data_IF_502664758645
#
_entry.id   IF_502664758645
#
_cell.length_a   1.000
_cell.length_b   1.000
_cell.length_c   1.000
_cell.angle_alpha   90.00
_cell.angle_beta   90.00
_cell.angle_gamma   90.00
#
_symmetry.space_group_name_H-M   'P 1'
#
loop_
_entity.id
_entity.type
_entity.pdbx_description
1 polymer ?
#
# COMPACT_ATOMS: atom_id res chain seq x y z
N UNK A 1 4.14 12.64 -9.00
CA UNK A 1 4.16 10.85 -8.79
C UNK A 1 2.74 10.09 -10.22
N UNK A 2 1.81 10.94 -9.79
CA UNK A 2 0.71 10.60 -10.59
C UNK A 2 1.30 10.40 -12.49
N UNK A 3 2.40 11.67 -12.80
CA UNK A 3 2.63 11.34 -14.18
C UNK A 3 3.95 10.10 -14.44
N UNK A 4 4.00 9.92 -13.32
CA UNK A 4 5.64 8.84 -13.79
C UNK A 4 4.62 7.34 -13.46
N UNK A 5 3.38 7.20 -12.97
CA UNK A 5 2.38 5.89 -13.13
C UNK A 5 1.90 6.04 -14.79
N UNK A 6 1.17 6.86 -14.76
CA UNK A 6 0.75 6.98 -16.28
C UNK A 6 1.73 6.75 -17.06
N UNK A 7 2.85 6.96 -17.30
CA UNK A 7 3.99 6.56 -18.15
C UNK A 7 4.37 5.33 -18.37
N UNK A 8 4.66 4.25 -16.83
CA UNK A 8 4.33 3.37 -16.73
C UNK A 8 3.62 2.33 -16.83
N UNK A 9 2.33 3.03 -16.43
CA UNK A 9 1.23 2.17 -17.01
C UNK A 9 1.26 2.00 -18.73
N UNK A 10 1.42 3.44 -19.57
CA UNK A 10 1.77 3.02 -20.94
C UNK A 10 2.78 2.18 -21.03
N UNK A 11 4.10 1.85 -20.48
CA UNK A 11 5.38 0.95 -20.96
C UNK A 11 4.64 -0.38 -20.87
N UNK A 12 3.55 -0.75 -19.32
CA UNK A 12 3.21 -1.73 -19.41
C UNK A 12 2.72 -2.32 -20.43
N UNK A 13 0.88 -1.71 -21.07
CA UNK A 13 0.31 -1.74 -21.95
C UNK A 13 1.00 -1.92 -23.27
N UNK A 14 1.90 -1.31 -23.73
CA UNK A 14 2.91 -1.42 -24.65
C UNK A 14 3.54 -2.62 -25.13
N UNK A 15 4.11 -3.35 -24.01
CA UNK A 15 4.73 -4.50 -23.59
C UNK A 15 3.44 -5.75 -24.13
N UNK A 16 2.52 -5.60 -23.33
CA UNK A 16 1.53 -6.83 -23.42
C UNK A 16 1.00 -6.30 -24.79
N UNK A 17 0.56 -5.56 -25.38
CA UNK A 17 0.55 -5.08 -27.04
C UNK A 17 1.41 -5.47 -28.14
N UNK A 18 2.83 -6.42 -27.17
CA UNK A 18 3.94 -6.95 -28.53
C UNK A 18 4.81 -6.00 -28.76
N UNK A 19 4.99 -4.84 -28.16
CA UNK A 19 5.76 -3.62 -28.23
C UNK A 19 7.24 -3.97 -27.77
N UNK A 20 8.24 -4.94 -28.17
CA UNK A 20 9.48 -5.29 -27.06
C UNK A 20 10.20 -4.28 -27.85
N UNK A 21 11.55 -3.46 -26.75
CA UNK A 21 12.16 -2.45 -27.07
C UNK A 21 13.71 -2.83 -28.21
N UNK A 22 13.43 -4.33 -28.98
CA UNK A 22 14.66 -5.03 -29.01
C UNK A 22 14.20 -5.27 -30.44
N UNK A 23 12.58 -4.96 -30.84
CA UNK A 23 12.09 -5.27 -32.30
C UNK A 23 12.61 -4.67 -33.27
N UNK A 24 13.21 -4.89 -34.57
CA UNK A 24 13.94 -4.03 -35.47
C UNK A 24 12.91 -3.82 -36.22
N UNK A 25 12.44 -3.15 -36.67
CA UNK A 25 11.06 -3.08 -38.06
C UNK A 25 12.74 -3.35 -39.48
N UNK A 26 12.04 -4.23 -40.16
CA UNK A 26 12.88 -4.08 -41.19
C UNK A 26 11.99 -4.00 -42.79
N UNK A 27 12.37 -2.57 -43.72
CA UNK A 27 11.45 -2.23 -44.86
C UNK A 27 11.14 -3.75 -45.48
N UNK A 28 9.80 -4.29 -45.50
CA UNK A 28 9.34 -4.83 -45.99
C UNK A 28 8.50 -4.19 -47.36
N UNK A 29 8.75 -4.05 -48.94
CA UNK A 29 7.95 -4.39 -49.77
C UNK A 29 6.64 -4.66 -49.90
N UNK A 30 5.81 -3.50 -49.31
CA UNK A 30 4.11 -4.13 -49.06
C UNK A 30 3.69 -4.95 -50.18
N UNK A 31 3.39 -5.91 -50.64
CA UNK A 31 2.16 -6.82 -51.27
C UNK A 31 1.38 -6.99 -49.76
N UNK A 32 0.22 -6.50 -50.04
CA UNK A 32 -0.74 -6.27 -48.62
C UNK A 32 -1.44 -7.36 -47.82
N UNK A 33 -0.83 -7.35 -46.58
CA UNK A 33 -1.33 -7.99 -45.38
C UNK A 33 -0.91 -7.31 -44.42
N UNK A 34 -1.29 -6.44 -43.86
CA UNK A 34 -1.45 -5.66 -42.58
C UNK A 34 -1.52 -6.47 -41.45
N UNK A 35 -0.65 -7.72 -41.51
CA UNK A 35 -1.07 -8.56 -40.22
C UNK A 35 -0.96 -7.66 -38.98
N UNK A 36 -2.39 -7.19 -38.56
CA UNK A 36 -2.71 -6.42 -37.55
C UNK A 36 -1.77 -7.68 -36.14
N UNK A 37 -0.48 -7.73 -35.82
CA UNK A 37 0.06 -8.04 -34.88
C UNK A 37 -0.15 -8.65 -34.19
N UNK A 38 -0.92 -10.47 -34.52
CA UNK A 38 -2.08 -11.18 -33.85
C UNK A 38 -1.77 -11.50 -32.34
N UNK A 39 -2.20 -10.81 -31.23
CA UNK A 39 -1.72 -10.61 -29.50
C UNK A 39 -1.09 -12.55 -29.58
N UNK A 40 -0.14 -12.60 -29.29
CA UNK A 40 0.70 -14.02 -29.38
C UNK A 40 -0.56 -14.54 -28.11
N UNK A 41 -0.86 -15.68 -28.58
CA UNK A 41 -2.04 -16.43 -28.39
C UNK A 41 -1.49 -17.29 -27.22
N UNK A 42 -1.86 -17.52 -26.07
CA UNK A 42 -1.79 -18.68 -25.14
C UNK A 42 -0.30 -17.63 -23.86
N UNK A 43 -0.88 -16.32 -24.00
CA UNK A 43 -0.32 -15.57 -22.50
C UNK A 43 -1.75 -15.56 -21.30
N UNK A 44 -2.03 -16.06 -20.82
CA UNK A 44 -3.03 -15.99 -19.59
C UNK A 44 -2.95 -14.63 -18.86
N UNK A 45 -4.02 -14.23 -18.89
CA UNK A 45 -3.81 -13.21 -18.35
C UNK A 45 -2.97 -12.21 -17.35
N UNK A 46 -3.17 -13.86 -16.19
CA UNK A 46 -2.20 -13.57 -15.03
C UNK A 46 -1.17 -13.56 -15.03
N UNK A 47 -0.77 -13.71 -16.00
CA UNK A 47 1.24 -14.46 -16.51
C UNK A 47 1.91 -13.20 -16.69
N UNK A 48 1.22 -11.79 -17.19
CA UNK A 48 1.79 -10.58 -16.94
C UNK A 48 2.84 -10.17 -17.68
N UNK A 49 4.03 -8.96 -17.77
CA UNK A 49 5.25 -9.31 -18.74
C UNK A 49 6.45 -9.85 -17.69
N UNK A 50 7.10 -9.51 -18.82
CA UNK A 50 8.40 -10.04 -18.36
C UNK A 50 9.46 -9.14 -17.61
N UNK A 51 9.77 -9.28 -16.71
CA UNK A 51 10.37 -7.97 -15.50
C UNK A 51 11.70 -7.26 -15.93
N UNK A 52 12.14 -7.92 -16.83
CA UNK A 52 13.28 -7.39 -17.58
C UNK A 52 13.12 -6.82 -18.36
N UNK A 53 12.50 -7.13 -19.20
CA UNK A 53 12.64 -5.95 -20.35
C UNK A 53 11.47 -4.98 -20.25
N UNK A 54 10.39 -5.10 -18.57
CA UNK A 54 9.58 -3.69 -18.39
C UNK A 54 10.62 -3.11 -17.59
N UNK A 55 11.68 -3.56 -16.94
CA UNK A 55 12.83 -2.88 -16.70
C UNK A 55 13.08 -2.42 -17.37
N UNK A 56 14.00 -2.21 -18.22
CA UNK A 56 14.60 -2.07 -19.71
C UNK A 56 13.91 -0.49 -20.30
N UNK A 57 12.55 -1.05 -20.22
CA UNK A 57 11.83 0.36 -20.36
C UNK A 57 11.91 1.45 -19.26
N UNK A 58 11.82 1.24 -18.15
CA UNK A 58 11.63 1.71 -16.91
C UNK A 58 12.97 2.82 -16.97
N UNK A 59 14.30 2.10 -16.81
CA UNK A 59 15.57 3.11 -16.43
C UNK A 59 15.72 4.41 -16.57
N UNK A 60 14.84 4.76 -18.19
CA UNK A 60 15.39 5.89 -18.85
C UNK A 60 14.45 6.87 -18.01
N UNK A 61 12.96 6.22 -17.71
CA UNK A 61 11.87 6.97 -16.74
C UNK A 61 12.01 7.45 -15.29
N UNK A 62 13.04 6.61 -14.42
CA UNK A 62 13.62 7.30 -13.25
C UNK A 62 14.78 8.05 -13.05
N UNK A 63 15.65 7.99 -14.18
CA UNK A 63 16.58 8.70 -14.55
C UNK A 63 15.93 10.45 -14.60
N UNK A 64 14.56 10.36 -15.39
CA UNK A 64 14.39 11.97 -15.40
C UNK A 64 13.36 12.87 -14.18
N UNK A 65 14.43 13.49 -14.00
CA UNK A 65 14.35 14.51 -12.70
C UNK A 65 13.02 15.73 -12.95
N UNK A 66 11.81 15.16 -13.43
CA UNK A 66 11.05 16.01 -13.53
C UNK A 66 9.68 15.30 -13.46
N UNK A 67 10.01 14.26 -12.30
CA UNK A 67 9.06 13.51 -11.72
C UNK A 67 9.47 13.10 -10.69
N UNK A 68 8.78 13.19 -9.48
CA UNK A 68 8.96 12.32 -7.93
C UNK A 68 8.88 10.62 -8.75
N UNK A 69 9.92 10.81 -9.08
CA UNK A 69 10.50 8.68 -9.28
C UNK A 69 11.32 8.63 -8.63
N UNK A 70 10.89 6.77 -8.64
CA UNK A 70 11.68 6.20 -7.44
C UNK A 70 12.87 5.80 -7.94
N UNK A 71 13.96 5.57 -6.88
CA UNK A 71 15.30 5.51 -7.77
C UNK A 71 15.66 4.32 -7.95
N UNK A 72 16.36 4.26 -9.47
CA UNK A 72 16.18 3.36 -10.34
C UNK A 72 16.96 2.43 -9.96
N UNK A 73 18.05 2.20 -9.10
CA UNK A 73 18.80 1.38 -8.60
C UNK A 73 17.76 0.45 -7.50
N UNK A 74 17.15 0.86 -6.76
CA UNK A 74 16.19 0.43 -6.10
C UNK A 74 15.10 -0.12 -7.02
N UNK A 75 14.14 -0.23 -8.07
CA UNK A 75 13.36 -0.43 -8.73
C UNK A 75 14.06 -1.81 -9.36
N UNK A 76 15.57 -1.55 -10.00
CA UNK A 76 15.93 -2.92 -10.09
C UNK A 76 16.40 -3.79 -9.33
N UNK A 77 16.48 -3.90 -8.09
CA UNK A 77 16.73 -4.55 -6.84
C UNK A 77 15.33 -5.41 -6.93
N UNK A 78 14.00 -4.37 -6.20
CA UNK A 78 12.89 -4.95 -6.45
C UNK A 78 12.62 -5.82 -7.33
N UNK A 79 13.23 -5.46 -8.47
CA UNK A 79 12.38 -6.43 -9.90
C UNK A 79 13.57 -7.75 -10.55
N UNK A 80 14.60 -7.69 -9.49
CA UNK A 80 15.57 -8.53 -10.26
C UNK A 80 15.18 -10.05 -9.43
N UNK A 81 14.18 -10.10 -8.68
CA UNK A 81 13.94 -11.82 -8.16
C UNK A 81 12.46 -12.46 -8.74
N UNK A 82 12.01 -11.54 -9.72
CA UNK A 82 10.39 -11.09 -10.11
C UNK A 82 10.69 -11.83 -12.01
N UNK A 83 10.62 -13.00 -12.67
CA UNK A 83 10.57 -13.28 -13.57
C UNK A 83 9.42 -12.55 -14.30
N UNK A 84 8.21 -12.52 -13.95
CA UNK A 84 6.92 -11.85 -14.16
C UNK A 84 6.45 -10.96 -13.38
N UNK A 85 5.14 -9.73 -13.96
CA UNK A 85 4.60 -9.53 -12.91
C UNK A 85 3.23 -8.58 -13.80
N UNK A 86 2.51 -8.37 -13.12
CA UNK A 86 1.06 -7.74 -13.57
C UNK A 86 1.16 -6.36 -12.73
N UNK A 87 0.95 -5.32 -13.50
CA UNK A 87 0.81 -3.78 -13.12
C UNK A 87 0.36 -3.90 -11.97
N UNK A 88 -0.72 -4.20 -11.53
CA UNK A 88 -0.51 -4.56 -10.15
C UNK A 88 0.30 -4.66 -9.16
N UNK A 89 0.76 -6.18 -9.23
CA UNK A 89 2.29 -6.30 -8.86
C UNK A 89 3.03 -5.46 -8.53
N UNK A 90 3.41 -4.97 -9.79
CA UNK A 90 4.37 -3.80 -10.06
C UNK A 90 3.82 -3.08 -8.71
N UNK A 91 2.70 -2.29 -8.86
CA UNK A 91 2.44 -1.20 -7.39
C UNK A 91 2.19 -1.81 -6.42
N UNK A 92 2.34 -3.05 -6.07
CA UNK A 92 2.07 -3.27 -4.93
C UNK A 92 3.46 -3.11 -4.03
N UNK A 93 4.40 -3.95 -5.07
CA UNK A 93 5.68 -4.45 -4.84
C UNK A 93 6.65 -2.80 -4.45
N UNK A 94 6.14 -1.47 -5.42
CA UNK A 94 6.18 -0.04 -5.00
C UNK A 94 6.05 0.02 -3.75
N UNK A 95 5.05 0.05 -3.27
CA UNK A 95 3.94 0.43 -1.64
C UNK A 95 4.84 -0.19 -1.11
N UNK A 96 5.29 -1.22 -1.23
CA UNK A 96 5.82 -2.14 0.03
C UNK A 96 7.35 -2.41 0.05
N UNK A 97 7.95 -1.34 -0.82
CA UNK A 97 9.86 -1.07 -0.87
C UNK A 97 9.51 -0.16 0.25
N UNK A 98 10.43 -0.55 1.07
CA UNK A 98 11.08 0.29 2.30
C UNK A 98 12.25 1.38 1.94
N UNK A 99 12.93 0.95 0.81
CA UNK A 99 14.33 1.83 0.13
C UNK A 99 13.33 3.28 -0.85
N UNK A 100 12.33 2.51 -1.62
CA UNK A 100 11.24 3.25 -2.22
C UNK A 100 10.71 4.57 -1.85
N UNK A 101 9.84 3.86 -0.36
CA UNK A 101 9.18 5.13 0.72
C UNK A 101 10.03 6.11 1.07
N UNK A 102 11.35 5.38 1.23
CA UNK A 102 11.85 6.28 2.37
C UNK A 102 12.85 7.43 1.17
N UNK A 103 13.07 6.97 0.34
CA UNK A 103 13.73 7.99 -1.02
C UNK A 103 12.44 8.90 -1.21
N UNK A 104 11.34 8.19 -1.53
CA UNK A 104 10.51 9.12 -1.84
C UNK A 104 9.59 10.64 -1.00
N UNK A 105 10.06 9.99 0.37
CA UNK A 105 9.64 11.03 1.44
C UNK A 105 7.93 10.66 1.72
N UNK A 106 7.66 9.95 1.53
CA UNK A 106 5.69 10.27 0.88
C UNK A 106 5.43 8.86 2.16
N UNK A 107 6.13 8.47 3.11
CA UNK A 107 5.59 7.14 4.12
C UNK A 107 6.52 7.37 5.38
N UNK A 108 6.22 7.48 6.66
CA UNK A 108 7.31 7.14 7.90
C UNK A 108 7.72 5.58 7.58
N UNK A 109 8.79 5.40 8.38
CA UNK A 109 9.10 4.12 9.15
C UNK A 109 8.31 3.30 9.52
N UNK A 110 8.41 1.77 9.21
CA UNK A 110 7.26 0.79 9.76
C UNK A 110 7.55 1.32 11.16
N UNK A 111 9.01 1.19 12.04
CA UNK A 111 9.34 0.87 13.30
C UNK A 111 8.48 2.44 13.84
N UNK A 112 8.94 3.76 13.33
CA UNK A 112 8.35 4.99 13.69
C UNK A 112 6.61 4.81 13.67
N UNK A 113 6.03 3.75 13.27
CA UNK A 113 4.63 4.11 12.96
C UNK A 113 3.98 3.42 14.63
N UNK A 114 5.02 2.80 15.04
CA UNK A 114 4.20 1.99 16.50
C UNK A 114 4.76 2.27 17.61
N UNK A 115 5.78 3.69 17.55
CA UNK A 115 6.40 4.62 18.36
C UNK A 115 4.86 5.20 19.32
N UNK A 116 4.59 4.99 20.32
CA UNK A 116 4.07 5.58 20.83
C UNK A 116 4.46 6.26 22.29
N UNK A 117 5.15 7.34 23.06
CA UNK A 117 6.00 7.64 23.73
C UNK A 117 5.14 8.09 24.60
N UNK A 118 4.01 8.28 24.44
CA UNK A 118 3.00 8.57 25.31
C UNK A 118 2.24 7.38 26.31
N UNK A 119 2.08 6.01 25.65
CA UNK A 119 2.06 5.16 26.23
C UNK A 119 2.41 4.04 26.74
N UNK A 120 3.91 4.48 25.87
CA UNK A 120 4.82 3.34 26.71
C UNK A 120 5.24 4.35 27.91
N UNK A 121 5.48 5.33 28.05
CA UNK A 121 5.74 5.86 29.66
C UNK A 121 4.61 5.65 30.46
N UNK A 122 3.13 5.88 29.80
CA UNK A 122 1.93 5.09 30.65
C UNK A 122 2.46 3.24 31.01
N UNK A 123 2.87 2.96 30.44
CA UNK A 123 2.99 1.16 30.58
C UNK A 123 3.83 1.48 31.34
N UNK A 124 5.06 2.16 31.64
CA UNK A 124 6.13 2.13 32.69
C UNK A 124 5.70 2.46 33.60
N UNK A 125 4.84 3.55 33.81
CA UNK A 125 4.10 3.84 35.02
C UNK A 125 3.91 2.57 36.14
N UNK A 126 2.55 1.99 34.76
CA UNK A 126 1.92 1.38 35.39
C UNK A 126 2.88 -0.13 35.99
N UNK A 127 3.55 -0.67 35.18
CA UNK A 127 4.65 -1.31 36.00
C UNK A 127 5.59 -1.11 36.80
N UNK A 128 5.96 -0.52 36.95
CA UNK A 128 6.46 0.65 38.21
C UNK A 128 5.32 0.34 39.86
N UNK A 129 4.06 0.94 39.32
CA UNK A 129 3.11 0.64 40.41
C UNK A 129 2.55 -0.95 40.61
N UNK A 130 2.63 -1.66 40.03
CA UNK A 130 2.64 -2.88 39.94
C UNK A 130 3.48 -3.82 40.82
N UNK A 131 4.74 -3.63 40.22
CA UNK A 131 6.00 -4.18 41.22
C UNK A 131 6.34 -3.87 42.10
N UNK A 132 5.49 -2.51 42.66
CA UNK A 132 5.51 -2.19 44.13
C UNK A 132 4.66 -2.69 45.11
N UNK A 133 3.53 -3.07 44.26
CA UNK A 133 2.02 -4.21 45.55
C UNK A 133 2.71 -5.68 45.15
N UNK A 134 3.45 -5.74 44.63
CA UNK A 134 3.92 -7.51 44.40
C UNK A 134 5.18 -7.45 45.51
N UNK A 135 5.67 -6.74 45.87
CA UNK A 135 6.98 -6.26 46.67
C UNK A 135 6.43 -6.17 47.75
N UNK A 136 4.84 -5.93 48.50
CA UNK A 136 4.65 -6.18 49.96
C UNK A 136 3.94 -7.43 50.24
N UNK A 137 4.70 -8.48 50.19
CA UNK A 137 4.37 -9.74 51.03
C UNK A 137 5.20 -9.54 52.46
N UNK A 138 5.01 -9.07 53.47
CA UNK A 138 5.70 -9.20 54.08
C UNK A 138 4.73 -10.84 55.14
N UNK A 139 5.59 -12.72 54.68
CA UNK A 139 5.09 -13.32 55.86
C UNK A 139 5.58 -12.35 57.02
N UNK A 140 4.50 -12.76 58.08
CA UNK A 140 4.72 -12.30 59.35
C UNK A 140 3.94 -12.12 60.18
N UNK A 141 2.36 -13.15 60.34
CA UNK A 141 1.73 -12.99 61.51
C UNK A 141 1.21 -11.69 62.69
N UNK A 142 0.48 -11.66 62.20
CA UNK A 142 -0.51 -11.31 63.48
C UNK A 142 -1.80 -11.00 63.46
N UNK A 143 -3.20 -11.28 63.78
CA UNK A 143 -4.25 -10.72 63.97
C UNK A 143 -5.03 -9.85 63.80
N UNK A 144 -5.41 -9.40 63.56
CA UNK A 144 -7.30 -8.94 63.60
C UNK A 144 -7.69 -9.09 62.93
N UNK A 145 -9.03 -8.86 62.84
CA UNK A 145 -10.47 -8.51 62.67
C UNK A 145 -10.95 -8.09 61.75
N UNK A 146 -11.47 -8.05 60.64
CA UNK A 146 -12.87 -6.82 59.51
C UNK A 146 -12.56 -5.27 59.93
N UNK A 147 -11.75 -4.84 58.83
CA UNK A 147 -12.21 -3.53 58.14
C UNK A 147 -11.80 -3.50 56.70
N UNK A 148 -12.76 -3.49 55.56
CA UNK A 148 -12.61 -3.10 54.27
C UNK A 148 -13.24 -1.48 54.44
N UNK A 149 -12.04 -1.02 53.95
CA UNK A 149 -12.68 0.38 53.63
C UNK A 149 -12.69 0.89 52.27
N UNK A 150 -14.33 0.57 51.72
CA UNK A 150 -15.23 0.83 50.40
C UNK A 150 -14.02 1.91 49.54
N UNK A 151 -13.53 0.90 48.04
CA UNK A 151 -12.98 1.53 47.13
C UNK A 151 -13.73 2.29 46.84
N UNK A 152 -13.88 3.46 46.70
CA UNK A 152 -14.33 4.66 45.73
C UNK A 152 -13.68 4.50 44.42
N UNK A 153 -14.23 3.24 43.52
CA UNK A 153 -13.62 3.36 42.08
C UNK A 153 -13.53 5.05 41.21
N UNK A 154 -12.23 5.17 41.42
CA UNK A 154 -12.47 6.84 40.67
C UNK A 154 -13.18 6.20 39.06
N UNK A 155 -14.93 6.95 38.99
CA UNK A 155 -15.27 6.51 37.81
C UNK A 155 -13.86 7.28 36.43
N UNK A 156 -13.56 6.38 35.72
CA UNK A 156 -12.08 6.68 34.63
C UNK A 156 -13.24 7.05 33.42
N UNK A 157 -14.00 8.05 33.61
CA UNK A 157 -13.67 9.45 32.58
C UNK A 157 -12.99 8.79 31.43
N UNK A 158 -12.89 7.20 30.69
CA UNK A 158 -11.91 7.66 29.79
C UNK A 158 -12.52 8.80 28.18
N UNK A 159 -12.19 9.85 28.47
CA UNK A 159 -12.27 11.07 27.16
C UNK A 159 -11.57 10.26 25.96
N UNK A 160 -12.34 9.34 25.15
CA UNK A 160 -11.92 8.67 24.02
C UNK A 160 -13.24 9.70 23.44
N UNK A 161 -12.15 10.52 22.76
CA UNK A 161 -12.36 11.45 21.48
C UNK A 161 -12.74 10.36 20.06
N UNK A 162 -13.74 9.79 19.61
CA UNK A 162 -13.67 9.01 18.98
C UNK A 162 -12.77 9.80 17.24
N UNK A 163 -12.19 9.83 16.81
CA UNK A 163 -11.08 10.42 15.41
C UNK A 163 -12.23 9.75 14.00
N UNK A 164 -13.51 10.04 14.67
CA UNK A 164 -14.41 9.98 13.24
C UNK A 164 -14.64 11.44 13.42
N UNK A 165 -14.69 12.38 12.54
CA UNK A 165 -15.58 13.08 12.01
C UNK A 165 -16.03 12.21 11.10
N UNK A 166 -17.60 11.70 11.37
CA UNK A 166 -18.75 10.98 10.70
C UNK A 166 -19.18 12.38 10.34
N UNK A 167 -18.66 12.89 8.96
CA UNK A 167 -19.31 14.22 8.51
C UNK A 167 -20.87 13.48 8.04
N UNK A 168 -21.83 14.31 8.47
CA UNK A 168 -22.91 13.83 8.60
C UNK A 168 -23.39 14.25 6.98
N UNK A 169 -23.64 13.12 6.14
CA UNK A 169 -23.96 13.08 5.07
C UNK A 169 -25.69 12.93 5.21
N UNK A 170 -25.82 14.61 5.20
CA UNK A 170 -27.49 15.11 5.21
C UNK A 170 -27.86 13.97 3.64
N UNK A 171 -28.83 13.77 4.13
CA UNK A 171 -29.87 11.98 3.31
C UNK A 171 -30.47 13.31 2.26
N UNK A 172 -30.19 13.08 1.07
CA UNK A 172 -30.99 13.74 -0.10
C UNK A 172 -30.28 12.71 -1.12
N UNK A 173 -31.55 11.06 -1.10
CA UNK A 173 -31.40 10.15 -1.82
C UNK A 173 -32.64 10.43 -3.19
N UNK A 174 -32.18 11.30 -4.42
CA UNK A 174 -33.36 11.38 -5.43
C UNK A 174 -33.26 10.27 -6.33
N UNK A 175 -34.34 9.21 -6.08
CA UNK A 175 -34.63 8.12 -7.28
C UNK A 175 -34.16 8.55 -8.23
N UNK A 176 -33.22 8.05 -9.27
CA UNK A 176 -33.13 8.22 -10.29
C UNK A 176 -34.35 6.67 -10.93
N UNK A 177 -35.24 6.86 -11.20
CA UNK A 177 -36.60 5.71 -12.04
C UNK A 177 -35.59 5.09 -13.14
N UNK A 178 -35.21 4.09 -13.29
CA UNK A 178 -34.95 3.54 -14.96
C UNK A 178 -36.77 3.17 -14.94
N UNK A 179 -37.10 3.89 -16.46
CA UNK A 179 -37.74 3.27 -17.09
C UNK A 179 -37.08 2.83 -18.45
N UNK A 180 -37.04 1.69 -18.80
CA UNK A 180 -36.48 0.83 -19.83
C UNK A 180 -37.71 0.50 -20.72
N UNK A 181 -37.87 1.12 -21.62
CA UNK A 181 -39.37 0.44 -22.61
C UNK A 181 -38.66 0.54 -24.32
N UNK A 182 -39.04 -0.77 -24.70
CA UNK A 182 -38.42 -1.14 -26.06
C UNK A 182 -39.71 -0.42 -26.91
N UNK A 183 -38.83 -0.26 -28.13
CA UNK A 183 -39.51 -0.26 -29.58
C UNK A 183 -38.41 -0.49 -30.68
N UNK A 184 -38.67 -1.55 -31.08
CA UNK A 184 -38.22 -1.90 -32.68
C UNK A 184 -38.86 -0.76 -33.81
N UNK A 185 -38.08 -0.30 -34.80
CA UNK A 185 -38.11 -0.88 -36.23
C UNK A 185 -37.47 0.02 -36.92
#
# INVERSE_FOLDING_TARGET
>A
FPEFLESVAAIYQGLLAGKNPNTVIVPTSSSGQHRQCQPPNDSNPLDGVEASLFYQCLESLCDRSKYSCPPSTLVKEMLSSVQRLTFYGFLMALAKDQGINRALGALPDKGDLFLDPTMDQELEKLVSQVSRLSVSSPIGLSGDTVNLPIRNSPRINSHWKPLHHRRKMDAESEGSNEETDSSEN
#
